data_IF_678766646121
#
_entry.id   IF_678766646121
#
_cell.length_a   1.000
_cell.length_b   1.000
_cell.length_c   1.000
_cell.angle_alpha   90.00
_cell.angle_beta   90.00
_cell.angle_gamma   90.00
#
_symmetry.space_group_name_H-M   'P 1'
#
loop_
_entity.id
_entity.type
_entity.pdbx_description
1 polymer ?
#
# COMPACT_ATOMS: atom_id res chain seq x y z
N UNK A 1 2.56 -11.91 14.87
CA UNK A 1 2.06 -11.18 14.09
C UNK A 1 3.52 -10.25 13.44
N UNK A 2 3.11 -10.31 12.40
CA UNK A 2 4.16 -9.79 11.48
C UNK A 2 4.38 -8.14 11.45
N UNK A 3 5.44 -7.93 11.05
CA UNK A 3 5.82 -6.52 11.00
C UNK A 3 4.79 -5.00 9.94
N UNK A 4 4.63 -6.65 8.99
CA UNK A 4 3.38 -6.05 7.82
C UNK A 4 2.13 -5.74 8.56
N UNK A 5 1.80 -6.89 9.01
CA UNK A 5 0.09 -6.96 10.44
C UNK A 5 -0.03 -5.67 10.95
N UNK A 6 1.22 -5.35 11.65
CA UNK A 6 1.16 -4.00 12.82
C UNK A 6 0.84 -2.70 11.62
N UNK A 7 1.74 -2.78 10.57
CA UNK A 7 1.62 -1.09 10.42
C UNK A 7 0.38 -1.25 9.01
N UNK A 8 -0.04 -2.04 8.59
CA UNK A 8 -1.74 -2.50 7.93
C UNK A 8 -2.98 -2.25 9.20
N UNK A 9 -2.80 -2.51 10.40
CA UNK A 9 -3.53 -2.53 11.34
C UNK A 9 -3.84 -1.10 11.82
N UNK A 10 -2.45 -0.64 12.12
CA UNK A 10 -2.53 0.90 12.64
C UNK A 10 -2.88 1.69 11.19
N UNK A 11 -2.58 1.59 9.73
CA UNK A 11 -3.35 2.12 8.70
C UNK A 11 -4.79 2.51 8.99
N UNK A 12 -5.53 0.92 8.67
CA UNK A 12 -7.02 1.51 8.73
C UNK A 12 -7.72 1.36 10.03
N UNK A 13 -7.03 1.09 11.07
CA UNK A 13 -7.14 1.92 12.41
C UNK A 13 -7.37 3.41 12.57
N UNK A 14 -6.76 3.85 11.59
CA UNK A 14 -6.69 5.79 11.29
C UNK A 14 -8.10 5.75 10.55
N UNK A 15 -7.78 4.75 9.56
CA UNK A 15 -9.26 5.62 8.84
C UNK A 15 -10.37 5.07 9.11
N UNK A 16 -10.26 4.18 9.85
CA UNK A 16 -11.82 3.57 10.75
C UNK A 16 -12.01 4.49 11.55
N UNK A 17 -10.70 5.19 12.22
CA UNK A 17 -11.08 6.35 13.66
C UNK A 17 -11.68 8.05 12.64
N UNK A 18 -11.34 7.71 11.58
CA UNK A 18 -11.79 8.90 10.71
C UNK A 18 -12.84 8.82 10.11
N UNK A 19 -13.14 7.55 9.52
CA UNK A 19 -14.61 7.61 9.08
C UNK A 19 -15.80 7.30 10.48
N UNK A 20 -15.29 7.16 11.94
CA UNK A 20 -16.34 6.87 12.41
C UNK A 20 -16.37 8.19 13.69
N UNK A 21 -15.25 8.87 13.64
CA UNK A 21 -15.59 10.11 14.38
C UNK A 21 -14.83 9.17 15.87
N UNK A 22 -14.15 8.25 16.35
CA UNK A 22 -13.59 7.67 17.56
C UNK A 22 -12.85 8.48 18.19
N UNK A 23 -12.45 9.36 17.70
CA UNK A 23 -11.24 10.20 18.25
C UNK A 23 -12.18 11.57 18.59
N UNK A 24 -13.23 11.75 18.53
CA UNK A 24 -14.36 13.14 18.87
C UNK A 24 -14.84 12.67 20.52
N UNK A 25 -14.73 13.75 21.39
CA UNK A 25 -15.84 13.45 22.40
C UNK A 25 -17.42 13.52 21.59
N UNK A 26 -18.09 12.59 22.46
CA UNK A 26 -19.67 12.69 22.17
C UNK A 26 -20.37 13.42 21.56
N UNK A 27 -20.40 14.79 22.70
CA UNK A 27 -20.89 16.32 22.07
C UNK A 27 -20.25 16.66 20.42
N UNK A 28 -18.93 16.92 20.40
CA UNK A 28 -18.31 16.70 18.87
C UNK A 28 -18.86 16.30 18.01
N UNK A 29 -19.08 14.35 18.22
CA UNK A 29 -19.43 14.14 17.19
C UNK A 29 -20.99 13.70 16.64
N UNK A 30 -21.57 14.62 17.48
CA UNK A 30 -23.10 15.05 17.29
C UNK A 30 -23.33 15.81 15.96
N UNK A 31 -21.97 16.86 15.38
CA UNK A 31 -22.63 17.77 14.72
C UNK A 31 -21.75 17.52 13.58
N UNK A 32 -20.93 16.28 13.42
CA UNK A 32 -19.97 16.06 12.78
C UNK A 32 -20.10 15.03 11.59
N UNK A 33 -19.86 15.49 9.75
CA UNK A 33 -20.06 14.93 9.41
C UNK A 33 -18.72 14.10 8.72
N UNK A 34 -18.52 12.55 8.74
CA UNK A 34 -17.32 12.15 8.54
C UNK A 34 -17.06 12.55 7.01
N UNK A 35 -15.30 12.60 6.78
CA UNK A 35 -15.01 12.80 5.63
C UNK A 35 -15.73 11.32 4.66
N UNK A 36 -15.64 10.40 4.97
CA UNK A 36 -15.68 9.37 3.86
C UNK A 36 -16.57 8.15 5.04
N UNK A 37 -17.37 7.52 4.37
CA UNK A 37 -18.66 6.34 5.28
C UNK A 37 -17.67 4.80 5.30
N UNK A 38 -17.82 4.45 6.23
CA UNK A 38 -17.13 3.23 6.54
C UNK A 38 -17.03 1.87 5.61
N UNK A 39 -18.23 2.34 4.50
CA UNK A 39 -17.96 1.66 2.79
C UNK A 39 -16.58 1.59 2.59
N UNK A 40 -16.04 2.80 2.65
CA UNK A 40 -15.13 3.45 1.83
C UNK A 40 -13.45 2.94 2.82
N UNK A 41 -13.87 2.59 4.06
CA UNK A 41 -12.64 1.70 4.78
C UNK A 41 -12.87 0.09 4.71
N UNK A 42 -13.52 -0.55 4.46
CA UNK A 42 -14.22 -1.69 3.96
C UNK A 42 -13.33 -1.82 2.50
N UNK A 43 -13.60 -0.81 1.47
CA UNK A 43 -12.79 -0.90 0.39
C UNK A 43 -10.96 -0.93 0.04
N UNK A 44 -10.73 0.05 1.87
CA UNK A 44 -9.60 0.38 1.20
C UNK A 44 -8.79 -1.15 2.18
N UNK A 45 -9.66 -1.69 3.10
CA UNK A 45 -9.01 -2.92 3.67
C UNK A 45 -9.02 -3.52 2.96
N UNK A 46 -10.08 -4.39 1.91
CA UNK A 46 -9.97 -4.88 0.25
C UNK A 46 -8.36 -4.55 0.04
N UNK A 47 -8.24 -3.48 -0.88
CA UNK A 47 -7.19 -3.55 -1.63
C UNK A 47 -5.70 -3.63 -0.84
N UNK A 48 -5.72 -3.03 0.52
CA UNK A 48 -4.47 -3.24 0.90
C UNK A 48 -4.56 -4.51 1.60
N UNK A 49 -5.15 -5.80 1.99
CA UNK A 49 -5.11 -6.97 1.58
C UNK A 49 -4.85 -7.56 0.79
N UNK A 50 -5.24 -7.29 -0.87
CA UNK A 50 -4.63 -7.52 -1.79
C UNK A 50 -3.57 -7.74 -2.33
N UNK A 51 -2.99 -6.42 -1.93
CA UNK A 51 -1.94 -5.66 -1.96
C UNK A 51 -0.38 -6.45 -1.19
N UNK A 52 -0.88 -6.86 0.31
CA UNK A 52 -0.13 -7.33 0.74
C UNK A 52 0.14 -9.46 0.72
N UNK A 53 -1.21 -9.56 -0.12
CA UNK A 53 -1.21 -11.18 -0.62
C UNK A 53 -0.55 -10.86 -1.52
N UNK A 54 -0.25 -10.01 -2.78
CA UNK A 54 0.48 -9.99 -4.05
C UNK A 54 1.75 -10.01 -4.06
N UNK A 55 2.16 -9.00 -2.75
CA UNK A 55 3.77 -8.86 -2.15
C UNK A 55 4.10 -10.22 -1.68
N UNK A 56 3.26 -11.15 -0.96
CA UNK A 56 3.66 -12.02 -0.20
C UNK A 56 3.81 -13.41 -1.16
N UNK A 57 2.83 -13.62 -2.25
CA UNK A 57 2.60 -14.45 -3.35
C UNK A 57 3.92 -14.09 -4.15
N UNK A 58 4.43 -13.05 -4.91
CA UNK A 58 5.76 -12.77 -5.44
C UNK A 58 6.70 -13.38 -4.79
N UNK A 59 6.79 -12.79 -3.29
CA UNK A 59 7.67 -13.28 -2.81
C UNK A 59 8.30 -15.23 -2.51
N UNK A 60 7.16 -16.06 -2.85
CA UNK A 60 6.97 -17.47 -2.95
C UNK A 60 8.29 -18.10 -4.51
N UNK A 61 8.45 -17.20 -5.59
CA UNK A 61 9.12 -17.37 -6.92
C UNK A 61 10.24 -17.98 -6.25
N UNK A 62 10.64 -18.34 -7.34
CA UNK A 62 12.36 -18.29 -7.89
C UNK A 62 12.61 -16.95 -8.08
N UNK A 63 13.89 -16.78 -7.93
CA UNK A 63 14.92 -16.10 -8.95
C UNK A 63 14.80 -16.16 -10.56
N UNK A 64 14.63 -17.28 -11.23
CA UNK A 64 14.42 -17.45 -12.19
C UNK A 64 13.05 -17.86 -12.80
N UNK A 65 12.04 -17.60 -11.90
CA UNK A 65 10.73 -17.36 -12.18
C UNK A 65 10.37 -15.93 -12.25
N UNK A 66 10.67 -15.28 -11.25
CA UNK A 66 10.83 -14.12 -11.34
C UNK A 66 11.45 -12.91 -12.84
N UNK A 67 12.19 -13.32 -12.77
CA UNK A 67 13.01 -13.34 -14.17
C UNK A 67 12.17 -13.46 -15.83
N UNK A 68 11.63 -14.91 -15.70
CA UNK A 68 10.39 -14.84 -16.38
C UNK A 68 9.09 -14.08 -16.68
N UNK A 69 8.65 -13.42 -15.50
CA UNK A 69 7.66 -12.92 -15.00
C UNK A 69 7.70 -11.16 -15.37
N UNK A 70 8.54 -10.88 -15.06
CA UNK A 70 9.30 -9.44 -15.59
C UNK A 70 10.11 -9.18 -16.51
N UNK A 71 10.01 -10.38 -17.48
CA UNK A 71 10.83 -10.17 -18.82
C UNK A 71 12.23 -9.68 -19.01
N UNK A 72 12.91 -10.05 -17.81
CA UNK A 72 14.17 -9.54 -17.74
C UNK A 72 14.96 -10.93 -18.38
N UNK A 73 16.28 -9.65 -19.10
CA UNK A 73 17.75 -10.58 -19.51
C UNK A 73 18.25 -11.64 -19.11
N UNK A 74 18.89 -12.66 -19.10
CA UNK A 74 19.71 -13.27 -18.19
C UNK A 74 20.90 -12.53 -17.70
N UNK A 75 21.44 -11.37 -18.32
CA UNK A 75 22.40 -10.44 -17.91
C UNK A 75 21.60 -9.41 -17.40
N UNK A 76 21.88 -8.69 -16.32
CA UNK A 76 21.61 -7.41 -15.63
C UNK A 76 22.65 -6.57 -15.53
N UNK A 77 22.44 -5.39 -15.63
CA UNK A 77 23.44 -4.48 -15.16
C UNK A 77 23.52 -4.08 -13.81
N UNK A 78 24.82 -3.96 -13.30
CA UNK A 78 25.11 -3.63 -12.02
C UNK A 78 24.60 -2.42 -11.77
N UNK A 79 24.06 -2.89 -10.83
CA UNK A 79 22.63 -1.26 -9.84
C UNK A 79 21.77 -1.56 -10.31
N UNK A 80 20.78 -1.95 -11.34
CA UNK A 80 19.72 -2.55 -11.48
C UNK A 80 18.84 -3.19 -9.88
N UNK A 81 17.68 -2.50 -9.86
CA UNK A 81 17.10 -3.55 -8.96
C UNK A 81 16.51 -4.69 -9.04
N UNK A 82 16.53 -5.98 -7.87
CA UNK A 82 16.74 -7.61 -8.12
C UNK A 82 15.21 -7.38 -8.58
N UNK A 83 15.20 -9.18 -9.31
CA UNK A 83 14.18 -9.28 -10.37
C UNK A 83 12.51 -9.55 -9.07
N UNK A 84 12.93 -9.92 -7.79
CA UNK A 84 12.31 -9.79 -6.55
C UNK A 84 11.51 -8.34 -6.26
N UNK A 85 12.11 -7.35 -6.56
CA UNK A 85 11.84 -5.90 -6.60
C UNK A 85 11.22 -5.45 -7.81
N UNK A 86 12.25 -5.69 -8.84
CA UNK A 86 10.77 -5.65 -10.24
C UNK A 86 9.41 -6.13 -9.99
N UNK A 87 9.28 -7.49 -9.96
CA UNK A 87 7.80 -7.83 -9.65
C UNK A 87 7.41 -7.39 -8.68
N UNK A 88 7.60 -6.59 -7.73
CA UNK A 88 6.78 -6.46 -6.45
C UNK A 88 6.59 -4.76 -7.13
N UNK A 89 7.15 -3.89 -7.71
CA UNK A 89 6.96 -2.63 -8.53
C UNK A 89 5.89 -3.19 -9.15
N UNK A 90 6.21 -3.81 -10.31
CA UNK A 90 4.99 -4.18 -11.19
C UNK A 90 3.80 -4.81 -10.52
N UNK A 91 3.51 -5.30 -9.63
CA UNK A 91 2.23 -5.88 -8.64
C UNK A 91 1.09 -4.83 -8.17
N UNK A 92 2.57 -4.59 -7.38
CA UNK A 92 1.65 -3.36 -6.62
C UNK A 92 0.89 -2.20 -7.26
N UNK A 93 1.29 -1.69 -8.52
CA UNK A 93 0.45 -0.58 -9.47
C UNK A 93 -1.09 -0.62 -9.33
N UNK A 94 -1.57 -1.77 -9.88
CA UNK A 94 -2.69 -1.36 -9.88
C UNK A 94 -3.70 -0.99 -8.96
N UNK A 95 -3.23 -1.60 -7.20
CA UNK A 95 -3.87 -1.46 -6.16
C UNK A 95 -3.17 -0.13 -5.32
N UNK A 96 -2.19 0.45 -5.76
CA UNK A 96 -1.68 2.16 -5.52
C UNK A 96 -2.73 2.94 -6.38
N UNK A 97 -3.19 2.55 -7.44
CA UNK A 97 -3.91 3.40 -8.38
C UNK A 97 -5.04 3.02 -7.95
N UNK A 98 -6.01 2.33 -7.55
CA UNK A 98 -6.94 1.78 -6.83
C UNK A 98 -7.42 2.84 -5.65
N UNK A 99 -6.65 2.27 -4.76
CA UNK A 99 -6.18 3.37 -3.23
C UNK A 99 -6.36 4.52 -3.39
N UNK A 100 -5.67 5.56 -4.74
CA UNK A 100 -5.55 6.70 -5.36
C UNK A 100 -6.92 7.36 -5.67
N UNK A 101 -7.21 6.38 -6.93
CA UNK A 101 -9.06 6.83 -6.98
C UNK A 101 -9.88 7.01 -6.38
N UNK A 102 -9.94 6.02 -4.74
CA UNK A 102 -10.36 5.94 -3.84
C UNK A 102 -10.29 6.76 -3.19
N UNK A 103 -9.32 7.23 -3.30
CA UNK A 103 -9.10 8.84 -2.26
C UNK A 103 -9.84 10.18 -3.01
N UNK A 104 -9.28 10.42 -4.36
CA UNK A 104 -9.99 11.20 -5.04
C UNK A 104 -11.52 11.22 -5.08
N UNK A 105 -12.40 10.15 -5.43
CA UNK A 105 -13.76 10.01 -4.77
C UNK A 105 -13.78 10.87 -3.91
N UNK A 106 -13.47 10.52 -3.22
CA UNK A 106 -13.60 11.40 -1.47
C UNK A 106 -12.55 12.49 -1.06
N UNK A 107 -12.07 13.57 -1.98
CA UNK A 107 -11.46 14.72 -2.20
C UNK A 107 -10.53 14.57 -0.86
N UNK A 108 -9.24 13.77 -1.49
CA UNK A 108 -8.32 12.90 -1.12
C UNK A 108 -8.15 12.67 0.44
N UNK A 109 -9.25 12.63 0.81
CA UNK A 109 -9.33 12.17 2.47
C UNK A 109 -8.65 10.59 2.83
N UNK A 110 -8.67 10.18 2.12
CA UNK A 110 -8.50 8.59 2.26
C UNK A 110 -6.77 8.20 2.16
N UNK A 111 -6.10 8.99 1.43
CA UNK A 111 -4.75 8.93 1.68
C UNK A 111 -4.45 10.82 1.45
N UNK A 112 -4.21 11.13 2.26
CA UNK A 112 -3.78 12.03 2.53
C UNK A 112 -1.98 11.91 2.96
N UNK A 113 -1.69 12.99 3.54
CA UNK A 113 -0.08 12.92 4.01
C UNK A 113 0.16 12.40 4.88
N UNK A 114 -0.26 12.17 5.96
CA UNK A 114 -0.45 10.92 7.10
C UNK A 114 -0.88 9.50 6.04
N UNK A 115 -1.86 9.29 6.12
CA UNK A 115 -2.12 8.29 5.51
C UNK A 115 -1.24 7.17 4.46
N UNK A 116 -0.86 8.61 3.46
CA UNK A 116 0.63 7.73 2.70
C UNK A 116 1.58 7.62 3.44
N UNK A 117 1.89 8.08 4.53
CA UNK A 117 3.09 7.87 5.20
C UNK A 117 2.82 6.34 6.16
N UNK A 118 1.52 6.06 6.14
CA UNK A 118 1.02 5.08 6.98
C UNK A 118 1.39 3.62 5.85
N UNK A 119 0.67 3.92 4.71
CA UNK A 119 0.94 2.80 3.45
C UNK A 119 2.59 2.73 2.80
N UNK A 120 3.18 3.73 3.44
CA UNK A 120 4.60 3.61 2.84
C UNK A 120 5.22 2.79 3.77
N UNK A 121 4.74 2.81 5.30
CA UNK A 121 4.72 1.87 6.62
C UNK A 121 4.80 0.81 5.95
N UNK A 122 3.70 0.39 5.31
CA UNK A 122 2.75 -0.86 5.41
C UNK A 122 3.36 -1.96 4.09
N UNK A 123 3.41 -1.03 2.79
CA UNK A 123 4.97 -1.29 1.65
C UNK A 123 6.20 -1.99 2.07
N UNK A 124 6.83 -1.20 3.04
CA UNK A 124 8.18 -1.09 3.67
C UNK A 124 8.55 -2.46 4.13
N UNK A 125 7.16 -2.73 5.21
CA UNK A 125 7.46 -3.92 5.64
C UNK A 125 7.37 -5.38 4.86
N UNK A 126 6.36 -5.49 4.09
CA UNK A 126 5.90 -6.21 2.92
C UNK A 126 6.76 -6.87 2.39
N UNK A 127 7.72 -5.41 1.51
CA UNK A 127 8.67 -5.70 1.06
C UNK A 127 10.15 -6.65 1.49
N UNK A 128 10.20 -5.67 2.68
CA UNK A 128 10.99 -6.41 3.59
C UNK A 128 11.11 -7.71 4.12
N UNK A 129 9.56 -8.08 4.54
CA UNK A 129 9.73 -9.66 4.57
C UNK A 129 9.44 -10.78 3.58
N UNK A 130 8.98 -10.16 2.18
CA UNK A 130 9.21 -10.86 0.94
C UNK A 130 10.75 -10.80 0.85
N UNK A 131 11.39 -10.15 1.38
CA UNK A 131 13.08 -10.07 0.67
C UNK A 131 13.41 -9.34 -0.46
N UNK A 132 12.74 -8.31 -0.29
CA UNK A 132 12.91 -7.48 -1.55
C UNK A 132 13.49 -5.98 -1.18
N UNK A 133 14.31 -5.23 -1.88
CA UNK A 133 14.71 -3.61 -1.45
C UNK A 133 13.29 -2.88 -1.63
N UNK A 134 13.57 -2.17 0.01
CA UNK A 134 12.44 -1.58 0.22
C UNK A 134 12.25 -0.22 -0.07
N UNK A 135 13.38 0.32 -0.20
CA UNK A 135 13.94 1.50 -0.57
C UNK A 135 13.36 1.84 -1.86
N UNK A 136 13.35 0.70 -3.26
CA UNK A 136 13.32 0.41 -4.29
C UNK A 136 11.56 0.87 -4.67
N UNK A 137 10.70 0.06 -3.80
CA UNK A 137 9.33 -0.51 -3.79
C UNK A 137 8.77 1.15 -3.36
N UNK A 138 9.23 1.49 -2.27
CA UNK A 138 8.86 2.71 -1.81
C UNK A 138 8.80 4.07 -2.73
N UNK A 139 10.18 4.29 -3.78
CA UNK A 139 10.41 5.20 -4.42
C UNK A 139 9.43 5.15 -5.66
N UNK A 140 9.17 4.02 -6.59
CA UNK A 140 8.44 3.61 -7.13
C UNK A 140 6.78 4.07 -6.83
N UNK A 141 6.55 3.46 -5.11
CA UNK A 141 4.78 3.85 -4.90
C UNK A 141 4.90 5.07 -4.58
N UNK A 142 5.63 6.10 -4.27
CA UNK A 142 5.96 8.04 -4.64
C UNK A 142 5.53 7.68 -6.04
N UNK A 143 5.88 7.62 -6.56
CA UNK A 143 5.89 8.17 -8.48
C UNK A 143 4.20 7.77 -8.80
N UNK A 144 3.66 6.38 -8.01
CA UNK A 144 2.37 6.24 -8.81
C UNK A 144 1.71 7.03 -8.00
N UNK A 145 1.68 7.32 -6.49
CA UNK A 145 0.84 8.33 -6.06
C UNK A 145 1.02 9.62 -6.21
N UNK A 146 2.03 10.48 -6.78
CA UNK A 146 1.98 11.31 -6.74
C UNK A 146 1.94 11.74 -8.55
N UNK A 147 2.07 10.80 -9.64
CA UNK A 147 1.74 11.10 -11.25
C UNK A 147 0.20 11.69 -11.22
N UNK A 148 -0.02 12.21 -11.99
CA UNK A 148 -1.35 13.27 -11.73
C UNK A 148 -1.96 12.37 -13.30
#
# INVERSE_FOLDING_TARGET
>A
MTTTQAARSAFIGNLTAMATGSYLRPADREFWEPPYPQSVVREATAIVDHLIAAIASVGQHSPEQLRELVELPAEQSDGSPDPLTIAICAIVDPDLARLKALSAEHEDAVLDCEEQSDLMDVLASAAKEAGADPAAVLAHATQVLDDE
#
